data_IF_782907941679
#
_entry.id   IF_782907941679
#
_cell.length_a   1.000
_cell.length_b   1.000
_cell.length_c   1.000
_cell.angle_alpha   90.00
_cell.angle_beta   90.00
_cell.angle_gamma   90.00
#
_symmetry.space_group_name_H-M   'P 1'
#
loop_
_entity.id
_entity.type
_entity.pdbx_description
1 polymer ?
#
# COMPACT_ATOMS: atom_id res chain seq x y z
N UNK A 1 -4.23 -17.83 -0.36
CA UNK A 1 -3.81 -17.66 0.76
C UNK A 1 -4.44 -18.05 1.83
N UNK A 2 -4.28 -17.58 3.66
CA UNK A 2 -5.63 -17.60 4.26
C UNK A 2 -6.58 -15.81 4.28
N UNK A 3 -7.44 -16.18 4.59
CA UNK A 3 -8.29 -14.90 4.32
C UNK A 3 -8.05 -14.62 5.70
N UNK A 4 -8.84 -13.17 5.53
CA UNK A 4 -9.24 -12.86 7.80
C UNK A 4 -7.97 -13.10 8.52
N UNK A 5 -6.67 -12.79 7.90
CA UNK A 5 -5.45 -12.56 9.18
C UNK A 5 -5.55 -12.16 9.98
N UNK A 6 -5.96 -10.97 9.85
CA UNK A 6 -6.03 -9.49 10.72
C UNK A 6 -6.64 -9.55 11.81
N UNK A 7 -6.99 -9.77 13.11
CA UNK A 7 -7.67 -9.36 14.05
C UNK A 7 -8.42 -7.76 13.94
N UNK A 8 -9.11 -7.67 14.09
CA UNK A 8 -9.90 -5.90 14.28
C UNK A 8 -9.53 -5.97 15.82
N UNK A 9 -9.33 -6.50 16.85
CA UNK A 9 -8.80 -5.75 18.04
C UNK A 9 -7.22 -5.29 17.67
N UNK A 10 -6.57 -5.17 17.28
CA UNK A 10 -5.30 -4.60 16.77
C UNK A 10 -5.48 -3.43 15.88
N UNK A 11 -6.40 -3.00 15.24
CA UNK A 11 -6.86 -2.08 14.72
C UNK A 11 -7.08 -0.95 15.61
N UNK A 12 -6.42 0.69 15.85
CA UNK A 12 -6.61 1.51 16.88
C UNK A 12 -7.92 2.45 15.99
N UNK A 13 -8.38 2.76 16.79
CA UNK A 13 -9.14 4.50 16.39
C UNK A 13 -8.26 5.39 15.35
N UNK A 14 -8.52 5.93 14.27
CA UNK A 14 -8.10 6.52 13.23
C UNK A 14 -6.77 5.73 12.62
N UNK A 15 -6.39 4.72 13.05
CA UNK A 15 -6.11 3.59 11.77
C UNK A 15 -6.02 3.88 10.21
N UNK A 16 -5.05 4.44 9.37
CA UNK A 16 -5.29 4.31 8.56
C UNK A 16 -4.96 2.41 7.90
N UNK A 17 -5.13 2.22 6.97
CA UNK A 17 -5.30 0.50 5.98
C UNK A 17 -4.47 0.78 4.87
N UNK A 18 -3.12 -0.20 4.76
CA UNK A 18 -3.04 -0.87 3.42
C UNK A 18 -2.93 -2.19 3.13
N UNK A 19 -3.75 -2.54 2.88
CA UNK A 19 -4.29 -3.81 2.66
C UNK A 19 -3.42 -4.71 1.21
N UNK A 20 -2.77 -5.16 1.28
CA UNK A 20 -2.21 -5.69 0.04
C UNK A 20 -2.87 -7.53 -0.17
N UNK A 21 -3.55 -7.65 0.32
CA UNK A 21 -4.23 -9.59 0.51
C UNK A 21 -5.17 -8.88 -0.87
N UNK A 22 -4.98 -10.35 -1.78
CA UNK A 22 -5.86 -10.73 -3.00
C UNK A 22 -6.40 -12.01 -3.18
N UNK A 23 -7.89 -12.37 -2.31
CA UNK A 23 -8.03 -14.14 -2.21
C UNK A 23 -9.35 -14.01 -3.18
N UNK A 24 -9.52 -14.67 -3.74
CA UNK A 24 -11.09 -14.92 -4.61
C UNK A 24 -11.56 -15.74 -3.52
N UNK A 25 -12.93 -15.19 -3.03
CA UNK A 25 -13.82 -15.45 -2.34
C UNK A 25 -14.73 -16.59 -3.13
N UNK A 26 -16.03 -17.32 -2.93
CA UNK A 26 -16.81 -18.35 -2.76
C UNK A 26 -17.23 -18.19 -3.72
N UNK A 27 -18.17 -16.88 -3.96
CA UNK A 27 -19.14 -15.65 -4.76
C UNK A 27 -18.22 -15.17 -5.88
N UNK A 28 -17.22 -15.52 -6.14
CA UNK A 28 -16.03 -15.32 -6.95
C UNK A 28 -15.56 -13.75 -6.84
N UNK A 29 -16.34 -13.29 -5.88
CA UNK A 29 -15.47 -11.59 -5.67
C UNK A 29 -13.84 -11.44 -4.87
N UNK A 30 -13.36 -10.46 -5.47
CA UNK A 30 -12.10 -10.62 -4.52
C UNK A 30 -12.03 -9.73 -3.43
N UNK A 31 -11.30 -10.02 -2.24
CA UNK A 31 -11.32 -9.91 -1.27
C UNK A 31 -9.66 -9.94 -0.41
N UNK A 32 -9.78 -8.58 0.39
CA UNK A 32 -8.52 -8.52 1.20
C UNK A 32 -8.01 -9.50 2.18
N UNK A 33 -6.81 -9.48 2.84
CA UNK A 33 -6.27 -9.47 4.12
C UNK A 33 -7.20 -9.30 5.45
N UNK A 34 -8.02 -8.43 5.66
CA UNK A 34 -8.67 -7.56 6.31
C UNK A 34 -10.28 -7.93 6.15
N UNK A 35 -10.75 -8.04 6.95
CA UNK A 35 -12.40 -7.71 7.16
C UNK A 35 -12.76 -6.57 7.44
N UNK A 36 -12.51 -5.09 6.16
CA UNK A 36 -12.99 -4.12 6.35
C UNK A 36 -14.15 -3.21 7.04
N UNK A 37 -15.26 -4.53 6.67
CA UNK A 37 -17.26 -4.39 7.02
C UNK A 37 -16.74 -3.78 8.65
N UNK A 38 -15.75 -4.91 9.27
CA UNK A 38 -16.04 -5.44 10.89
C UNK A 38 -15.17 -3.91 11.72
N UNK A 39 -14.39 -3.15 10.83
CA UNK A 39 -13.69 -2.31 11.49
C UNK A 39 -13.88 -0.66 10.70
N UNK A 40 -14.61 -0.58 9.63
CA UNK A 40 -14.39 0.63 8.94
C UNK A 40 -14.90 1.53 9.44
N UNK A 41 -15.54 1.81 10.99
CA UNK A 41 -15.68 3.01 11.57
C UNK A 41 -14.51 3.57 12.49
N UNK A 42 -13.47 2.91 12.76
CA UNK A 42 -12.12 3.00 13.55
C UNK A 42 -11.60 3.59 11.91
N UNK A 43 -11.83 3.43 11.09
CA UNK A 43 -10.34 4.14 10.23
C UNK A 43 -10.56 5.22 9.64
N UNK A 44 -9.64 5.76 9.48
CA UNK A 44 -9.33 7.43 9.08
C UNK A 44 -9.62 7.32 7.32
N UNK A 45 -8.63 6.14 6.52
CA UNK A 45 -8.92 6.10 5.24
C UNK A 45 -7.89 4.55 5.09
N UNK A 46 -8.72 3.71 4.59
CA UNK A 46 -8.59 2.78 3.58
C UNK A 46 -7.99 2.78 1.82
N UNK A 47 -6.92 1.40 1.75
CA UNK A 47 -6.63 0.50 0.51
C UNK A 47 -8.40 0.18 -0.16
N UNK A 48 -8.55 0.19 -1.57
CA UNK A 48 -9.74 -0.56 -1.78
C UNK A 48 -9.35 -1.76 -2.19
N UNK A 49 -10.09 -3.33 -2.00
CA UNK A 49 -10.03 -4.44 -2.57
C UNK A 49 -11.45 -4.93 -3.61
N UNK A 50 -11.04 -4.64 -4.41
CA UNK A 50 -10.04 -4.97 -5.51
C UNK A 50 -9.76 -3.78 -6.04
N UNK A 51 -8.57 -2.63 -6.16
CA UNK A 51 -8.45 -1.53 -6.75
C UNK A 51 -7.65 -0.62 -6.25
N UNK A 52 -6.63 -1.24 -5.76
CA UNK A 52 -5.89 -0.56 -4.57
C UNK A 52 -4.27 -1.17 -4.97
N UNK A 53 -3.58 -1.60 -4.20
CA UNK A 53 -2.34 -2.32 -4.21
C UNK A 53 -1.59 -2.52 -5.49
N UNK A 54 -2.91 -3.74 -5.64
CA UNK A 54 -2.33 -4.39 -7.40
C UNK A 54 -1.59 -3.15 -8.17
N UNK A 55 -2.62 -2.40 -9.20
CA UNK A 55 -2.71 -0.89 -9.69
C UNK A 55 -1.12 -0.59 -9.31
N UNK A 56 -1.12 -0.30 -7.99
CA UNK A 56 -0.01 0.77 -7.71
C UNK A 56 1.28 -0.33 -8.04
N UNK A 57 1.61 -1.11 -7.51
CA UNK A 57 2.73 -2.34 -7.81
C UNK A 57 3.09 -2.33 -9.16
N UNK A 58 2.15 -2.59 -9.96
CA UNK A 58 2.25 -2.98 -11.79
C UNK A 58 3.13 -1.70 -11.84
N UNK A 59 1.89 -0.27 -11.45
CA UNK A 59 2.69 0.90 -11.93
C UNK A 59 4.20 1.24 -11.52
N UNK A 60 4.39 0.97 -10.49
CA UNK A 60 5.78 1.00 -9.57
C UNK A 60 6.70 -0.35 -10.60
N UNK A 61 6.14 -1.30 -10.76
CA UNK A 61 7.36 -2.15 -11.51
C UNK A 61 7.60 -1.38 -13.23
N UNK A 62 6.71 -0.64 -13.53
CA UNK A 62 7.06 -0.18 -14.96
C UNK A 62 7.94 1.22 -14.86
N UNK A 63 7.68 1.90 -13.87
CA UNK A 63 8.59 3.21 -13.46
C UNK A 63 9.88 2.42 -13.46
N UNK A 64 10.18 1.92 -12.43
CA UNK A 64 11.51 1.07 -11.88
C UNK A 64 12.28 0.33 -13.62
N UNK A 65 11.21 0.15 -14.28
CA UNK A 65 11.87 -0.60 -15.33
C UNK A 65 12.45 0.56 -16.23
N UNK A 66 11.17 1.38 -16.47
CA UNK A 66 11.79 2.92 -17.21
C UNK A 66 13.00 3.34 -16.91
N UNK A 67 12.66 3.82 -15.49
CA UNK A 67 14.15 4.38 -15.26
C UNK A 67 15.45 3.34 -15.07
N UNK A 68 15.29 2.18 -15.38
CA UNK A 68 16.63 1.55 -15.43
C UNK A 68 17.26 1.74 -17.21
N UNK A 69 16.15 1.56 -17.88
CA UNK A 69 16.39 1.86 -19.44
C UNK A 69 17.44 2.98 -19.50
N UNK A 70 16.46 4.19 -19.01
CA UNK A 70 16.62 5.47 -18.92
C UNK A 70 18.57 5.69 -18.70
N UNK A 71 18.71 5.23 -17.81
CA UNK A 71 20.34 5.01 -17.10
C UNK A 71 20.92 4.11 -18.17
N UNK A 72 20.69 2.76 -18.37
CA UNK A 72 21.18 2.21 -19.04
C UNK A 72 21.52 3.27 -20.22
N UNK A 73 20.60 3.82 -20.92
CA UNK A 73 20.87 5.17 -22.43
C UNK A 73 21.92 6.53 -21.80
N UNK A 74 21.98 6.30 -20.62
CA UNK A 74 23.07 7.80 -20.00
C UNK A 74 22.24 8.27 -20.21
N UNK A 75 20.80 8.73 -19.81
CA UNK A 75 19.97 9.89 -19.50
C UNK A 75 19.73 9.96 -18.07
N UNK A 76 19.70 11.42 -17.49
CA UNK A 76 19.47 11.76 -16.11
C UNK A 76 18.30 10.66 -15.05
N UNK A 77 18.24 10.64 -13.97
CA UNK A 77 17.22 9.87 -13.21
C UNK A 77 16.00 11.29 -13.54
N UNK A 78 14.92 10.43 -13.40
CA UNK A 78 13.67 10.74 -13.62
C UNK A 78 13.20 12.06 -12.64
N UNK A 79 12.90 13.03 -12.63
CA UNK A 79 12.64 14.52 -11.84
C UNK A 79 10.95 14.23 -11.28
N UNK A 80 10.73 13.89 -9.81
CA UNK A 80 9.61 14.36 -9.56
C UNK A 80 9.04 15.60 -8.69
N UNK A 81 7.84 15.76 -8.65
CA UNK A 81 7.68 16.77 -7.45
C UNK A 81 8.15 16.25 -6.69
N UNK A 82 8.38 17.63 -5.25
CA UNK A 82 9.86 17.61 -4.52
C UNK A 82 8.61 16.39 -3.33
N UNK A 83 7.77 16.58 -3.31
CA UNK A 83 6.65 15.59 -2.19
C UNK A 83 6.69 14.29 -2.76
N UNK A 84 7.47 14.08 -3.78
CA UNK A 84 7.45 12.35 -4.22
C UNK A 84 8.36 12.17 -4.00
N UNK A 85 9.49 12.89 -4.42
CA UNK A 85 11.02 12.46 -4.04
C UNK A 85 11.31 12.29 -2.41
N UNK A 86 10.57 12.83 -1.61
CA UNK A 86 10.59 12.67 -0.01
C UNK A 86 10.57 10.90 -0.15
N UNK A 87 9.55 10.07 -1.13
CA UNK A 87 8.69 8.92 -0.64
C UNK A 87 10.01 7.80 -1.54
N UNK A 88 10.29 8.40 -2.71
CA UNK A 88 11.55 8.00 -3.42
C UNK A 88 12.66 7.47 -2.39
N UNK A 89 13.24 8.52 -2.23
CA UNK A 89 14.70 9.06 -1.19
C UNK A 89 14.82 7.87 -0.07
N UNK A 90 13.67 7.33 0.53
CA UNK A 90 13.64 6.74 1.76
C UNK A 90 13.86 5.04 1.50
N UNK A 91 13.61 4.83 0.54
CA UNK A 91 13.35 3.40 -0.04
C UNK A 91 14.54 2.38 0.51
N UNK A 92 15.70 2.68 1.14
CA UNK A 92 15.58 1.52 2.47
C UNK A 92 15.86 1.46 3.54
N UNK A 93 15.12 0.69 4.04
CA UNK A 93 14.47 0.31 5.06
C UNK A 93 13.83 1.30 5.77
N UNK A 94 12.17 0.37 6.68
CA UNK A 94 11.56 1.13 7.83
C UNK A 94 10.97 2.40 7.51
N UNK A 95 9.52 2.00 6.34
CA UNK A 95 8.04 2.89 6.48
C UNK A 95 7.38 1.89 7.92
N UNK A 96 8.55 3.06 8.99
CA UNK A 96 7.13 3.03 10.62
C UNK A 96 7.31 4.29 10.76
N UNK A 97 6.79 5.27 10.03
CA UNK A 97 6.62 6.52 10.63
C UNK A 97 5.27 6.79 11.53
N UNK A 98 5.15 7.31 12.28
CA UNK A 98 4.30 8.28 13.15
C UNK A 98 3.32 8.95 12.36
N UNK A 99 2.63 8.83 12.05
CA UNK A 99 1.09 9.84 11.53
C UNK A 99 0.54 10.44 13.20
N UNK A 100 1.31 11.84 13.84
CA UNK A 100 1.05 11.84 14.98
C UNK A 100 0.20 11.82 15.88
N UNK A 101 -0.99 10.65 15.61
CA UNK A 101 -1.94 10.14 17.00
C UNK A 101 -2.67 8.99 15.55
N UNK A 102 -2.03 8.25 14.79
CA UNK A 102 -2.57 7.13 14.06
C UNK A 102 -1.51 5.86 13.34
N UNK A 103 -1.63 4.79 14.17
CA UNK A 103 -1.10 4.28 13.83
C UNK A 103 -0.87 3.77 12.10
N UNK A 104 0.00 3.64 11.27
CA UNK A 104 0.10 3.23 10.28
C UNK A 104 0.50 1.63 10.19
N UNK A 105 -1.18 0.99 9.92
CA UNK A 105 0.09 -0.86 9.58
C UNK A 105 -0.57 -1.23 8.49
N UNK A 106 0.90 -1.76 8.00
CA UNK A 106 0.93 -2.60 6.69
C UNK A 106 0.78 -3.83 7.15
N UNK A 107 -0.16 -4.32 6.45
CA UNK A 107 -0.69 -6.10 6.25
C UNK A 107 -0.11 -6.20 5.04
#
# INVERSE_FOLDING_TARGET
>A
GKTNIIDVKWIQEGSGIIDCGIHKLENHAIGGDIDISSCIDKLSWRTPVPGGIGPATTSWLFLNLFESFRRFIGLPPISFPQHFNLIMSHNQGYLIERTRNSFLAFF
#
